data_IF_308948589784
#
_entry.id   IF_308948589784
#
_cell.length_a   1.000
_cell.length_b   1.000
_cell.length_c   1.000
_cell.angle_alpha   90.00
_cell.angle_beta   90.00
_cell.angle_gamma   90.00
#
_symmetry.space_group_name_H-M   'P 1'
#
loop_
_entity.id
_entity.type
_entity.pdbx_description
1 polymer ?
#
# COMPACT_ATOMS: atom_id res chain seq x y z
N UNK A 1 16.76 -16.50 -42.42
CA UNK A 1 15.48 -16.10 -42.78
C UNK A 1 14.49 -16.85 -41.59
N UNK A 2 14.15 -15.87 -40.57
CA UNK A 2 13.04 -15.01 -40.33
C UNK A 2 11.61 -16.10 -39.50
N UNK A 3 11.40 -16.38 -38.28
CA UNK A 3 10.95 -14.75 -37.38
C UNK A 3 11.14 -15.25 -35.78
N UNK A 4 11.98 -14.78 -35.24
CA UNK A 4 11.28 -14.03 -33.52
C UNK A 4 10.01 -14.24 -33.67
N UNK A 5 9.29 -15.14 -32.23
CA UNK A 5 8.01 -14.59 -32.21
C UNK A 5 8.66 -14.61 -30.18
N UNK A 6 8.97 -13.09 -30.54
CA UNK A 6 9.07 -12.69 -29.02
C UNK A 6 7.31 -13.34 -28.31
N UNK A 7 7.71 -14.21 -27.15
CA UNK A 7 6.13 -14.16 -26.58
C UNK A 7 6.58 -12.82 -25.61
N UNK A 8 5.25 -11.61 -25.66
CA UNK A 8 5.05 -10.59 -25.65
C UNK A 8 4.52 -11.36 -24.02
N UNK A 9 4.76 -11.29 -22.80
CA UNK A 9 4.76 -10.63 -21.75
C UNK A 9 3.38 -10.59 -21.87
N UNK A 10 2.28 -10.56 -22.01
CA UNK A 10 1.24 -9.51 -21.11
C UNK A 10 0.83 -9.14 -20.07
N UNK A 11 0.50 -7.76 -19.93
CA UNK A 11 0.65 -7.51 -18.11
C UNK A 11 0.09 -8.37 -17.46
N UNK A 12 0.71 -8.85 -16.19
CA UNK A 12 0.57 -9.55 -15.61
C UNK A 12 -0.78 -9.26 -14.47
N UNK A 13 -1.32 -10.26 -14.31
CA UNK A 13 -2.74 -9.53 -13.69
C UNK A 13 -2.30 -9.29 -12.09
N UNK A 14 -2.35 -8.07 -12.41
CA UNK A 14 -1.25 -7.19 -10.56
C UNK A 14 -2.92 -7.36 -10.14
N UNK A 15 -2.62 -8.16 -8.74
CA UNK A 15 -3.68 -7.49 -7.68
C UNK A 15 -4.78 -6.86 -7.97
N UNK A 16 -5.89 -6.87 -7.48
CA UNK A 16 -6.74 -5.81 -6.92
C UNK A 16 -6.17 -5.27 -6.13
N UNK A 17 -5.25 -5.69 -5.07
CA UNK A 17 -5.21 -4.83 -3.52
C UNK A 17 -3.61 -4.55 -3.67
N UNK A 18 -3.14 -5.02 -4.89
CA UNK A 18 -1.75 -4.32 -5.46
C UNK A 18 -2.38 -2.67 -6.05
N UNK A 19 -2.97 -3.05 -6.96
CA UNK A 19 -3.93 -1.48 -7.43
C UNK A 19 -4.22 -0.65 -6.60
N UNK A 20 -5.36 -1.00 -5.47
CA UNK A 20 -5.39 -0.51 -4.10
C UNK A 20 -4.75 0.48 -3.58
N UNK A 21 -3.30 -0.03 -3.45
CA UNK A 21 -2.18 0.19 -2.51
C UNK A 21 -1.53 1.50 -3.22
N UNK A 22 -1.56 0.89 -4.57
CA UNK A 22 -0.73 2.31 -6.04
C UNK A 22 -1.99 3.35 -5.75
N UNK A 23 -3.39 3.24 -5.86
CA UNK A 23 -4.06 4.74 -5.74
C UNK A 23 -4.42 5.12 -4.48
N UNK A 24 -3.65 4.05 -3.27
CA UNK A 24 -3.19 5.07 -1.59
C UNK A 24 -1.99 5.56 -1.87
N UNK A 25 -0.86 5.03 -2.69
CA UNK A 25 0.67 5.73 -2.73
C UNK A 25 0.43 7.16 -3.48
N UNK A 26 -0.31 7.30 -4.21
CA UNK A 26 -0.51 8.22 -5.07
C UNK A 26 -1.44 9.47 -4.20
N UNK A 27 -1.69 8.84 -3.49
CA UNK A 27 -2.77 9.99 -2.67
C UNK A 27 -1.68 10.61 -1.44
N UNK A 28 -0.86 9.36 -1.22
CA UNK A 28 0.11 9.97 -0.35
C UNK A 28 1.12 11.47 -0.59
N UNK A 29 2.19 10.24 -1.88
CA UNK A 29 2.87 11.37 -2.37
C UNK A 29 2.28 12.79 -2.89
N UNK A 30 0.97 12.81 -3.51
CA UNK A 30 0.14 14.30 -3.81
C UNK A 30 -0.04 14.99 -2.02
N UNK A 31 -0.06 14.54 -1.32
CA UNK A 31 -0.14 15.28 0.26
C UNK A 31 1.42 15.18 1.00
N UNK A 32 2.17 14.62 0.20
CA UNK A 32 3.87 14.30 1.26
C UNK A 32 3.78 13.55 2.06
N UNK A 33 2.84 12.96 2.77
CA UNK A 33 2.60 12.07 3.93
C UNK A 33 2.80 10.19 3.85
N UNK A 34 2.21 9.79 5.27
CA UNK A 34 2.56 7.97 4.75
C UNK A 34 1.22 7.91 4.66
N UNK A 35 0.77 6.51 4.51
CA UNK A 35 -0.35 5.55 4.42
C UNK A 35 -0.28 5.22 5.81
N UNK A 36 -1.31 5.45 6.81
CA UNK A 36 -1.68 4.22 8.07
C UNK A 36 -2.55 3.39 8.02
N UNK A 37 -1.63 2.22 8.01
CA UNK A 37 -3.40 1.15 8.04
C UNK A 37 -3.63 0.97 9.58
N UNK A 38 -4.70 0.70 10.35
CA UNK A 38 -5.64 0.11 11.74
C UNK A 38 -6.35 -0.70 11.59
N UNK A 39 -6.38 -1.63 11.70
CA UNK A 39 -7.26 -2.61 12.44
C UNK A 39 -8.02 -2.47 13.62
N UNK A 40 -9.15 -1.85 13.57
CA UNK A 40 -9.72 -2.06 14.65
C UNK A 40 -10.80 -3.44 15.12
N UNK A 41 -11.21 -3.69 13.84
CA UNK A 41 -11.90 -5.26 13.97
C UNK A 41 -11.31 -6.48 13.39
N UNK A 42 -12.01 -7.85 13.27
CA UNK A 42 -10.76 -8.61 12.38
C UNK A 42 -12.06 -8.20 10.89
N UNK A 43 -13.05 -7.24 10.84
CA UNK A 43 -13.27 -7.57 9.22
C UNK A 43 -12.92 -6.54 8.63
N UNK A 44 -12.83 -5.13 9.09
CA UNK A 44 -12.36 -4.21 8.67
C UNK A 44 -10.90 -3.67 9.13
N UNK A 45 -9.97 -2.80 8.05
CA UNK A 45 -8.80 -2.17 7.67
C UNK A 45 -9.03 -0.69 7.65
N UNK A 46 -9.19 0.64 8.40
CA UNK A 46 -9.45 1.36 8.06
C UNK A 46 -7.70 2.29 8.06
N UNK A 47 -7.69 2.85 6.55
CA UNK A 47 -6.34 3.66 6.13
C UNK A 47 -6.93 4.83 6.09
N UNK A 48 -5.76 5.71 6.13
CA UNK A 48 -5.22 6.69 6.59
C UNK A 48 -4.05 7.48 6.11
N UNK A 49 -4.09 8.67 5.61
CA UNK A 49 -2.92 9.51 5.56
C UNK A 49 -2.67 10.60 6.60
N UNK A 50 -1.39 10.42 6.77
CA UNK A 50 -0.92 11.37 8.19
C UNK A 50 0.52 11.13 8.50
N UNK A 51 1.22 11.64 9.63
CA UNK A 51 2.36 11.20 10.57
C UNK A 51 1.90 10.27 11.30
N UNK A 52 2.53 8.89 11.25
CA UNK A 52 2.21 7.78 12.47
C UNK A 52 2.84 8.42 13.42
N UNK A 53 3.98 9.25 13.79
CA UNK A 53 4.07 9.65 14.82
C UNK A 53 3.98 10.98 15.46
N UNK A 54 2.28 11.21 14.68
CA UNK A 54 1.75 12.65 15.64
C UNK A 54 0.89 12.21 15.86
N UNK A 55 -0.18 13.01 16.26
CA UNK A 55 -1.63 13.12 16.97
C UNK A 55 -2.56 12.25 16.13
N UNK A 56 -2.98 10.92 16.73
CA UNK A 56 -4.14 10.23 15.97
C UNK A 56 -5.48 11.04 15.05
N UNK A 57 -5.69 12.10 15.40
CA UNK A 57 -6.26 12.89 15.29
C UNK A 57 -6.18 13.71 14.42
N UNK A 58 -4.70 14.10 13.65
CA UNK A 58 -4.11 14.35 12.46
C UNK A 58 -4.32 13.51 11.54
N UNK A 59 -4.50 12.46 11.77
CA UNK A 59 -4.91 11.33 10.55
C UNK A 59 -6.06 11.18 10.09
N UNK A 60 -5.91 11.52 8.43
CA UNK A 60 -7.25 12.01 7.49
C UNK A 60 -7.64 10.72 7.35
N UNK A 61 -8.43 9.88 7.40
CA UNK A 61 -9.14 8.65 7.06
C UNK A 61 -9.62 8.49 5.63
N UNK A 62 -9.14 7.98 4.74
CA UNK A 62 -9.13 7.84 3.27
C UNK A 62 -9.60 6.75 2.99
N UNK A 63 -10.00 5.88 3.38
CA UNK A 63 -10.57 4.73 3.33
C UNK A 63 -11.33 3.53 4.17
N UNK A 64 -11.79 2.70 4.31
CA UNK A 64 -12.35 1.60 4.95
C UNK A 64 -12.43 0.56 4.46
N UNK A 65 -11.28 -0.65 4.36
CA UNK A 65 -11.35 -1.71 3.20
C UNK A 65 -11.64 -3.20 4.25
N UNK A 66 -12.05 -4.17 3.43
CA UNK A 66 -11.76 -5.76 4.15
C UNK A 66 -10.83 -5.98 4.73
N UNK A 67 -10.97 -6.88 5.59
CA UNK A 67 -9.49 -7.26 6.12
C UNK A 67 -8.58 -8.05 4.79
N UNK A 68 -9.83 -8.70 4.01
CA UNK A 68 -9.06 -9.72 3.01
C UNK A 68 -8.13 -8.74 2.15
N UNK A 69 -8.65 -7.90 1.85
CA UNK A 69 -7.90 -7.14 1.12
C UNK A 69 -6.56 -6.41 1.59
N UNK A 70 -6.82 -5.53 2.47
CA UNK A 70 -5.24 -5.27 3.23
C UNK A 70 -4.38 -6.38 3.86
N UNK A 71 -4.78 -7.94 4.03
CA UNK A 71 -4.06 -9.15 4.11
C UNK A 71 -3.45 -9.14 2.80
N UNK A 72 -4.00 -9.37 0.95
CA UNK A 72 -3.48 -9.70 0.37
C UNK A 72 -2.23 -8.22 0.14
N UNK A 73 -2.42 -7.21 -0.02
CA UNK A 73 -1.97 -6.46 0.69
C UNK A 73 0.04 -6.78 0.89
N UNK A 74 -0.50 -7.63 2.32
CA UNK A 74 0.31 -7.59 3.18
C UNK A 74 1.29 -8.61 2.74
N UNK A 75 0.56 -9.75 2.40
CA UNK A 75 0.99 -10.65 1.60
C UNK A 75 2.02 -10.36 0.04
N UNK A 76 1.52 -9.57 -0.61
CA UNK A 76 2.51 -8.80 -1.80
C UNK A 76 3.68 -7.91 -1.52
N UNK A 77 3.77 -7.34 -0.25
CA UNK A 77 4.77 -6.86 -0.17
C UNK A 77 5.38 -7.44 0.99
N UNK A 78 6.95 -6.60 1.42
CA UNK A 78 7.78 -6.82 1.88
C UNK A 78 7.90 -6.05 3.66
N UNK A 79 8.24 -6.47 4.41
CA UNK A 79 8.77 -5.37 5.55
C UNK A 79 9.97 -4.28 5.17
N UNK A 80 10.22 -3.28 5.51
CA UNK A 80 11.59 -2.60 4.56
C UNK A 80 10.97 -2.14 3.29
N UNK A 81 12.12 -1.75 2.14
CA UNK A 81 11.92 -1.22 1.19
C UNK A 81 11.00 -2.17 0.40
N UNK A 82 10.51 -1.52 -0.70
CA UNK A 82 9.69 -2.76 -1.55
C UNK A 82 9.80 -1.79 -2.57
N UNK A 83 9.90 -2.20 -3.82
CA UNK A 83 10.31 -1.67 -5.53
C UNK A 83 9.55 -2.55 -6.14
N UNK A 84 7.94 -2.15 -6.24
CA UNK A 84 7.10 -2.92 -7.09
C UNK A 84 6.75 -2.39 -8.24
N UNK A 85 6.70 -3.25 -9.64
CA UNK A 85 6.03 -3.05 -10.90
C UNK A 85 4.30 -3.08 -10.89
N UNK A 86 3.49 -2.14 -10.76
CA UNK A 86 1.96 -1.87 -10.59
C UNK A 86 1.43 -1.37 -12.12
N UNK A 87 0.76 -1.47 -12.69
CA UNK A 87 0.42 -1.00 -14.41
C UNK A 87 1.30 -0.59 -15.33
N UNK A 88 2.92 -1.11 -14.90
CA UNK A 88 3.65 -0.52 -15.34
C UNK A 88 4.66 0.88 -15.24
N UNK A 89 3.83 1.23 -14.13
CA UNK A 89 4.21 2.04 -12.97
C UNK A 89 5.15 1.36 -11.66
N UNK A 90 6.41 2.09 -11.46
CA UNK A 90 7.36 1.42 -10.28
C UNK A 90 6.82 2.41 -9.52
N UNK A 91 6.97 1.84 -8.44
CA UNK A 91 6.30 2.02 -6.98
C UNK A 91 7.19 1.60 -5.87
N UNK A 92 8.52 2.52 -5.41
CA UNK A 92 9.03 2.51 -3.94
C UNK A 92 8.57 3.47 -2.76
N UNK A 93 8.40 2.05 -2.13
CA UNK A 93 8.36 2.56 -0.70
C UNK A 93 8.77 1.64 0.53
N UNK A 94 8.45 2.16 1.57
CA UNK A 94 8.84 1.38 3.29
C UNK A 94 7.68 1.33 3.42
N UNK A 95 7.66 -0.15 3.73
CA UNK A 95 6.61 -0.95 4.91
C UNK A 95 7.00 -1.15 5.84
N UNK A 96 6.59 -0.59 7.41
CA UNK A 96 7.00 -0.80 8.71
C UNK A 96 6.07 -0.66 9.56
N UNK A 97 5.96 -1.29 11.27
CA UNK A 97 4.89 -1.38 11.54
C UNK A 97 5.38 -0.47 13.10
N UNK A 98 4.21 -0.17 13.30
CA UNK A 98 3.98 1.38 14.69
C UNK A 98 2.96 0.94 15.66
N UNK A 99 2.62 1.95 16.33
CA UNK A 99 1.80 1.94 17.00
C UNK A 99 1.28 3.26 17.11
N UNK A 100 -0.42 3.65 17.12
CA UNK A 100 -1.12 4.53 17.32
C UNK A 100 -1.95 4.53 17.77
N UNK A 101 -2.44 5.61 19.10
CA UNK A 101 -3.17 5.05 20.26
C UNK A 101 -3.39 3.93 20.51
N UNK A 102 -2.23 2.93 21.16
CA UNK A 102 -2.38 1.48 21.50
C UNK A 102 -2.47 0.75 20.57
N UNK A 103 -3.51 0.97 19.42
CA UNK A 103 -3.26 0.20 18.12
C UNK A 103 -1.74 0.26 17.53
N UNK A 104 -1.85 -1.06 17.13
CA UNK A 104 -1.09 -1.77 16.30
C UNK A 104 -1.14 -1.17 14.93
N UNK A 105 -0.26 -0.58 13.92
CA UNK A 105 -0.47 0.15 12.71
C UNK A 105 0.60 -0.60 11.35
N UNK A 106 0.28 -0.42 10.35
CA UNK A 106 1.20 -0.73 8.95
C UNK A 106 1.31 0.43 8.46
N UNK A 107 2.57 0.95 8.51
CA UNK A 107 2.75 2.37 7.44
C UNK A 107 3.51 1.73 6.47
N UNK A 108 3.23 2.22 5.14
CA UNK A 108 3.71 2.56 4.30
C UNK A 108 3.80 3.93 3.55
N UNK A 109 5.57 4.17 3.72
CA UNK A 109 6.20 5.69 3.46
C UNK A 109 6.72 5.25 2.29
N UNK A 110 6.81 6.95 1.09
CA UNK A 110 7.90 6.94 0.39
C UNK A 110 9.28 6.90 0.91
N UNK A 111 10.15 6.27 -0.22
CA UNK A 111 11.70 6.20 -0.10
C UNK A 111 11.93 7.39 -0.73
#
# INVERSE_FOLDING_TARGET
>A
MTDHNELATGPEDVPESLRTLAAYLERALDSATSIVMMRPTDDVCIVYLGDPAGLREDLKQIATIATSVANSMLESTFSGVNEVQINGQLYRFARSFTQVDDMAAVVFSMD
#
